data_IF_448790813183
#
_entry.id   IF_448790813183
#
_cell.length_a   1.000
_cell.length_b   1.000
_cell.length_c   1.000
_cell.angle_alpha   90.00
_cell.angle_beta   90.00
_cell.angle_gamma   90.00
#
_symmetry.space_group_name_H-M   'P 1'
#
loop_
_entity.id
_entity.type
_entity.pdbx_description
1 polymer ?
#
# COMPACT_ATOMS: atom_id res chain seq x y z
N UNK A 1 -57.62 -27.08 -33.42
CA UNK A 1 -58.63 -25.94 -32.70
C UNK A 1 -58.48 -25.65 -31.56
N UNK A 2 -58.54 -24.60 -30.76
CA UNK A 2 -58.54 -23.85 -29.55
C UNK A 2 -59.79 -24.85 -28.00
N UNK A 3 -58.39 -25.71 -27.72
CA UNK A 3 -59.22 -25.78 -26.54
C UNK A 3 -58.78 -24.72 -25.41
N UNK A 4 -59.25 -23.71 -24.41
CA UNK A 4 -58.68 -22.78 -23.56
C UNK A 4 -59.07 -23.75 -22.26
N UNK A 5 -57.48 -24.21 -21.71
CA UNK A 5 -57.91 -24.74 -20.09
C UNK A 5 -57.94 -23.55 -19.92
N UNK A 6 -59.43 -23.41 -18.96
CA UNK A 6 -60.07 -22.28 -17.89
C UNK A 6 -59.78 -23.20 -16.51
N UNK A 7 -58.35 -22.57 -16.04
CA UNK A 7 -57.92 -22.82 -14.41
C UNK A 7 -58.61 -21.92 -13.77
N UNK A 8 -59.38 -22.26 -12.72
CA UNK A 8 -60.06 -21.79 -11.68
C UNK A 8 -59.57 -21.27 -10.53
N UNK A 9 -58.77 -19.97 -10.99
CA UNK A 9 -58.00 -19.40 -9.71
C UNK A 9 -58.28 -19.35 -8.31
N UNK A 10 -58.77 -20.10 -7.23
CA UNK A 10 -59.67 -20.16 -6.33
C UNK A 10 -59.32 -19.19 -5.48
N UNK A 11 -60.35 -17.98 -5.12
CA UNK A 11 -59.83 -16.81 -4.15
C UNK A 11 -58.82 -17.12 -2.92
N UNK A 12 -59.01 -18.14 -2.35
CA UNK A 12 -57.80 -18.19 -1.50
C UNK A 12 -56.66 -18.02 -2.07
N UNK A 13 -55.77 -18.50 -2.50
CA UNK A 13 -54.98 -18.57 -3.23
C UNK A 13 -54.25 -17.09 -3.86
N UNK A 14 -55.20 -16.12 -4.18
CA UNK A 14 -54.63 -14.90 -4.62
C UNK A 14 -54.37 -14.22 -3.31
N UNK A 15 -55.76 -14.29 -2.18
CA UNK A 15 -55.43 -14.30 -0.64
C UNK A 15 -53.63 -14.47 -0.15
N UNK A 16 -53.66 -15.64 -0.70
CA UNK A 16 -52.06 -16.38 -0.05
C UNK A 16 -50.90 -15.58 -0.91
N UNK A 17 -51.56 -15.48 -1.99
CA UNK A 17 -50.44 -14.58 -2.88
C UNK A 17 -50.42 -12.79 -2.41
N UNK A 18 -51.51 -12.27 -1.79
CA UNK A 18 -51.25 -10.74 -1.63
C UNK A 18 -50.71 -10.81 0.06
N UNK A 19 -50.95 -12.33 0.99
CA UNK A 19 -50.09 -12.21 2.17
C UNK A 19 -48.65 -12.92 1.88
N UNK A 20 -48.24 -13.60 0.91
CA UNK A 20 -46.99 -13.61 0.65
C UNK A 20 -46.36 -12.45 0.15
N UNK A 21 -46.72 -11.83 -0.93
CA UNK A 21 -46.23 -10.76 -1.52
C UNK A 21 -46.10 -9.41 -0.50
N UNK A 22 -47.04 -9.22 0.44
CA UNK A 22 -47.12 -8.38 1.85
C UNK A 22 -45.85 -8.85 2.77
N UNK A 23 -45.80 -9.96 2.86
CA UNK A 23 -44.40 -11.04 3.65
C UNK A 23 -43.08 -10.12 3.11
N UNK A 24 -43.15 -10.58 1.90
CA UNK A 24 -41.89 -10.06 0.96
C UNK A 24 -41.94 -8.78 1.05
N UNK A 25 -42.83 -7.88 1.13
CA UNK A 25 -43.04 -6.33 1.32
C UNK A 25 -41.89 -5.71 2.57
N UNK A 26 -42.29 -6.72 3.48
CA UNK A 26 -41.46 -6.53 4.77
C UNK A 26 -40.34 -6.87 5.25
N UNK A 27 -39.95 -7.81 4.45
CA UNK A 27 -38.00 -7.52 4.11
C UNK A 27 -37.90 -6.53 3.03
N UNK A 28 -37.84 -5.22 3.34
CA UNK A 28 -36.74 -4.35 2.77
C UNK A 28 -35.55 -4.25 3.66
N UNK A 29 -34.49 -5.18 2.54
CA UNK A 29 -33.27 -5.38 2.98
C UNK A 29 -32.51 -3.77 3.33
N UNK A 30 -32.11 -3.71 4.59
CA UNK A 30 -31.27 -2.32 4.37
C UNK A 30 -30.18 -2.18 3.10
N UNK A 31 -30.43 -1.91 2.13
CA UNK A 31 -29.42 -1.62 1.19
C UNK A 31 -28.88 -0.32 1.83
N UNK A 32 -27.80 -0.04 1.61
CA UNK A 32 -26.74 1.40 2.08
C UNK A 32 -25.56 1.16 0.92
N UNK A 33 -24.70 2.30 1.20
CA UNK A 33 -23.87 2.35 0.64
C UNK A 33 -22.54 1.96 1.32
N UNK A 34 -21.73 0.90 0.55
CA UNK A 34 -20.44 0.32 1.26
C UNK A 34 -19.28 1.24 1.21
N UNK A 35 -17.85 1.48 1.53
CA UNK A 35 -17.13 2.48 1.36
C UNK A 35 -15.85 1.94 1.99
N UNK A 36 -14.74 1.83 1.29
CA UNK A 36 -13.47 1.26 1.34
C UNK A 36 -12.73 2.41 2.17
N UNK A 37 -13.46 3.51 2.86
CA UNK A 37 -12.17 4.14 3.37
C UNK A 37 -12.81 5.61 4.56
N UNK A 38 -12.61 5.62 5.29
CA UNK A 38 -13.50 7.02 6.17
C UNK A 38 -12.12 8.20 6.38
N UNK A 39 -12.40 8.81 5.95
CA UNK A 39 -11.66 10.07 5.62
C UNK A 39 -11.21 10.85 7.07
N UNK A 40 -10.51 11.89 7.03
CA UNK A 40 -10.10 12.45 8.29
C UNK A 40 -10.93 13.24 9.12
N UNK A 41 -12.39 13.76 8.08
CA UNK A 41 -13.18 14.30 8.62
C UNK A 41 -14.05 13.42 8.91
N UNK A 42 -13.97 12.11 9.45
CA UNK A 42 -14.62 10.99 9.69
C UNK A 42 -16.03 10.57 8.48
N UNK A 43 -16.03 11.08 6.98
CA UNK A 43 -17.16 11.10 6.18
C UNK A 43 -16.49 10.04 5.38
N UNK A 44 -17.28 9.38 4.78
CA UNK A 44 -17.06 8.10 4.17
C UNK A 44 -16.82 8.53 2.61
N UNK A 45 -15.60 7.64 2.25
CA UNK A 45 -14.49 8.10 0.74
C UNK A 45 -14.60 7.02 -0.11
N UNK A 46 -14.50 7.01 -1.08
CA UNK A 46 -14.32 6.02 -2.46
C UNK A 46 -15.46 4.71 -2.20
N UNK A 47 -16.31 5.12 -2.76
CA UNK A 47 -17.35 3.96 -2.69
C UNK A 47 -17.07 2.70 -3.31
N UNK A 48 -17.49 1.85 -2.60
CA UNK A 48 -17.22 0.62 -2.96
C UNK A 48 -18.20 -0.21 -4.21
N UNK A 49 -19.66 -0.37 -3.51
CA UNK A 49 -20.76 -0.71 -4.36
C UNK A 49 -21.84 0.32 -3.30
N UNK A 50 -23.02 0.69 -3.80
CA UNK A 50 -24.29 0.91 -3.57
C UNK A 50 -25.32 -0.08 -3.20
N UNK A 51 -26.15 -0.19 -2.90
CA UNK A 51 -26.97 -0.92 -2.62
C UNK A 51 -27.15 -2.16 -1.80
N UNK A 52 -25.95 -2.70 -0.67
CA UNK A 52 -25.55 -3.47 0.14
C UNK A 52 -25.23 -3.35 1.61
N UNK A 53 -26.03 -4.09 2.27
CA UNK A 53 -26.42 -5.04 3.61
C UNK A 53 -25.44 -4.54 4.18
N UNK A 54 -25.25 -3.77 5.54
CA UNK A 54 -24.11 -3.52 5.79
C UNK A 54 -23.38 -5.17 6.74
N UNK A 55 -23.74 -6.32 6.77
CA UNK A 55 -23.72 -7.45 7.01
C UNK A 55 -22.83 -7.54 5.93
N UNK A 56 -22.89 -7.62 4.80
CA UNK A 56 -22.20 -7.99 3.65
C UNK A 56 -21.07 -7.01 3.63
N UNK A 57 -21.59 -5.39 3.62
CA UNK A 57 -20.13 -4.88 3.55
C UNK A 57 -18.85 -5.40 4.43
N UNK A 58 -19.74 -5.29 5.72
CA UNK A 58 -18.53 -5.66 6.18
C UNK A 58 -18.17 -6.92 7.03
N UNK A 59 -17.78 -8.03 6.24
CA UNK A 59 -17.77 -9.35 5.98
C UNK A 59 -16.32 -9.54 5.86
N UNK A 60 -15.75 -8.83 4.75
CA UNK A 60 -14.29 -8.99 4.79
C UNK A 60 -13.29 -8.65 5.71
N UNK A 61 -13.76 -7.59 6.73
CA UNK A 61 -13.32 -7.50 7.81
C UNK A 61 -11.91 -6.28 7.92
N UNK A 62 -12.08 -5.91 6.56
CA UNK A 62 -11.07 -4.57 6.15
C UNK A 62 -11.15 -3.30 7.00
N UNK A 63 -9.69 -2.84 7.60
CA UNK A 63 -9.98 -1.48 8.06
C UNK A 63 -10.17 -0.21 6.82
N UNK A 64 -10.88 0.30 7.81
CA UNK A 64 -10.86 1.30 6.39
C UNK A 64 -12.58 0.96 6.39
N UNK A 65 -13.27 0.03 5.71
CA UNK A 65 -14.67 -0.24 5.53
C UNK A 65 -15.66 0.32 6.38
N UNK A 66 -16.64 1.07 6.03
CA UNK A 66 -17.56 2.24 6.69
C UNK A 66 -19.01 1.88 5.40
N UNK A 67 -19.98 2.14 6.58
CA UNK A 67 -21.05 1.96 5.49
C UNK A 67 -22.05 2.46 5.90
N UNK A 68 -23.01 3.14 5.28
CA UNK A 68 -23.78 4.56 5.11
C UNK A 68 -25.56 3.45 4.61
N UNK A 69 -26.57 4.14 5.73
CA UNK A 69 -27.65 3.68 5.56
C UNK A 69 -28.84 4.03 4.60
N UNK A 70 -28.12 5.75 4.05
CA UNK A 70 -28.62 6.16 2.98
C UNK A 70 -28.35 5.44 1.51
N UNK A 71 -29.77 4.91 0.89
CA UNK A 71 -29.95 4.86 0.01
C UNK A 71 -30.35 6.28 -1.05
N UNK A 72 -28.83 6.94 -1.40
CA UNK A 72 -29.13 8.01 -2.30
C UNK A 72 -29.05 8.18 -3.39
N UNK A 73 -29.86 9.02 -4.36
CA UNK A 73 -29.47 8.72 -5.78
C UNK A 73 -27.90 9.26 -6.42
N UNK A 74 -27.56 8.85 -7.45
CA UNK A 74 -26.06 8.80 -8.00
C UNK A 74 -25.90 10.40 -7.80
N UNK A 75 -26.31 11.38 -8.27
CA UNK A 75 -26.44 12.21 -8.02
C UNK A 75 -26.24 13.23 -7.04
N UNK A 76 -26.57 12.47 -5.73
CA UNK A 76 -26.67 12.92 -4.44
C UNK A 76 -25.26 12.47 -3.99
N UNK A 77 -24.79 11.19 -4.08
CA UNK A 77 -23.28 10.29 -4.16
C UNK A 77 -22.43 11.54 -4.73
N UNK A 78 -22.70 11.91 -6.11
CA UNK A 78 -21.52 12.94 -6.41
C UNK A 78 -21.41 14.19 -5.77
N UNK A 79 -22.70 14.69 -5.44
CA UNK A 79 -22.74 15.82 -4.56
C UNK A 79 -22.10 15.80 -3.69
N UNK A 80 -22.13 14.97 -2.72
CA UNK A 80 -21.17 14.43 -1.38
C UNK A 80 -19.57 13.85 -1.60
N UNK A 81 -19.15 13.47 -2.41
CA UNK A 81 -18.01 13.29 -2.73
C UNK A 81 -17.07 14.55 -3.28
N UNK A 82 -17.98 15.19 -3.95
CA UNK A 82 -17.36 16.16 -4.94
C UNK A 82 -17.27 17.62 -3.86
N UNK A 83 -18.47 18.13 -3.32
CA UNK A 83 -18.51 19.10 -2.51
C UNK A 83 -18.24 19.26 -0.94
N UNK A 84 -19.02 18.03 -0.76
CA UNK A 84 -19.12 17.93 0.90
C UNK A 84 -17.76 17.04 1.49
N UNK A 85 -16.93 16.44 0.94
CA UNK A 85 -15.71 16.24 1.36
C UNK A 85 -16.04 14.18 1.74
N UNK A 86 -16.83 13.94 1.43
CA UNK A 86 -17.77 12.12 1.58
C UNK A 86 -18.86 12.29 2.04
N UNK A 87 -19.49 11.05 1.79
CA UNK A 87 -20.80 10.89 2.67
C UNK A 87 -21.02 10.70 4.11
N UNK A 88 -21.72 11.64 4.70
CA UNK A 88 -22.17 11.69 6.26
C UNK A 88 -22.72 10.42 6.64
N UNK A 89 -22.56 10.48 7.58
CA UNK A 89 -23.56 9.71 8.99
C UNK A 89 -22.64 8.06 8.62
N UNK A 90 -21.08 8.19 8.24
CA UNK A 90 -20.34 7.21 8.01
C UNK A 90 -19.66 6.32 9.31
N UNK A 91 -20.53 4.71 9.47
CA UNK A 91 -20.56 4.07 10.12
C UNK A 91 -19.30 2.82 9.67
N UNK A 92 -18.11 2.73 10.62
CA UNK A 92 -16.87 1.74 10.61
C UNK A 92 -17.90 0.48 10.53
N UNK A 93 -16.99 -0.50 9.78
CA UNK A 93 -17.41 -1.46 9.85
C UNK A 93 -16.58 -2.72 10.86
N UNK A 94 -15.19 -2.14 10.88
CA UNK A 94 -14.76 -2.96 12.11
C UNK A 94 -13.43 -1.14 12.75
N UNK A 95 -13.46 -1.86 13.41
CA UNK A 95 -12.45 -0.90 14.48
C UNK A 95 -13.07 0.80 14.55
N UNK A 96 -14.19 0.67 15.14
CA UNK A 96 -14.45 2.11 15.47
C UNK A 96 -13.81 2.74 16.75
N UNK A 97 -14.35 1.97 17.78
CA UNK A 97 -13.26 2.57 19.38
C UNK A 97 -11.65 1.50 19.38
N UNK A 98 -11.67 0.15 19.21
CA UNK A 98 -10.71 -1.20 19.58
C UNK A 98 -10.32 -2.01 18.23
N UNK A 99 -8.91 -2.81 18.54
CA UNK A 99 -8.67 -3.16 17.71
C UNK A 99 -9.30 -4.65 17.69
N UNK A 100 -10.02 -4.56 18.00
CA UNK A 100 -10.97 -5.97 18.36
C UNK A 100 -11.13 -6.31 17.02
N UNK A 101 -11.58 -7.96 16.88
CA UNK A 101 -11.76 -7.91 14.94
C UNK A 101 -10.78 -7.59 14.17
N UNK A 102 -9.99 -6.70 13.87
CA UNK A 102 -9.04 -6.12 12.79
C UNK A 102 -8.24 -6.78 11.90
N UNK A 103 -8.26 -7.25 10.79
CA UNK A 103 -7.56 -8.07 10.06
C UNK A 103 -6.64 -7.08 9.09
N UNK A 104 -5.15 -7.27 9.56
CA UNK A 104 -4.61 -5.95 8.79
C UNK A 104 -3.74 -6.78 7.90
N UNK A 105 -4.10 -7.89 7.15
CA UNK A 105 -3.17 -8.76 6.34
C UNK A 105 -1.80 -8.89 6.86
N UNK A 106 -1.14 -9.66 6.08
CA UNK A 106 0.00 -10.07 6.64
C UNK A 106 1.21 -9.67 6.89
N UNK A 107 2.44 -9.57 7.79
CA UNK A 107 3.47 -8.59 8.51
C UNK A 107 2.81 -6.85 9.33
N UNK A 108 1.33 -7.21 9.13
CA UNK A 108 0.86 -5.83 9.76
C UNK A 108 -0.15 -6.57 10.87
N UNK A 109 0.19 -5.67 11.91
CA UNK A 109 -0.89 -5.57 13.09
C UNK A 109 -1.67 -4.66 13.79
N UNK A 110 -2.69 -4.40 14.23
CA UNK A 110 -3.52 -3.73 14.98
C UNK A 110 -2.70 -2.71 15.64
N UNK A 111 -3.24 -1.15 15.92
CA UNK A 111 -2.42 -0.74 17.06
C UNK A 111 -3.25 0.52 17.18
N UNK A 112 -4.05 1.15 18.68
CA UNK A 112 -4.24 2.58 18.17
C UNK A 112 -3.47 3.77 18.38
N UNK A 113 -4.20 4.44 17.65
CA UNK A 113 -3.22 5.94 17.40
C UNK A 113 -3.24 6.79 18.45
N UNK A 114 -2.93 7.74 18.22
CA UNK A 114 -3.24 8.60 20.10
C UNK A 114 -4.27 9.43 19.67
N UNK A 115 -5.56 8.99 19.24
CA UNK A 115 -6.87 9.84 18.71
C UNK A 115 -7.68 8.06 19.10
N UNK A 116 -7.08 7.56 19.76
CA UNK A 116 -8.22 6.20 20.09
C UNK A 116 -8.62 5.81 18.82
N UNK A 117 -8.19 5.89 17.67
CA UNK A 117 -8.56 4.70 16.77
C UNK A 117 -7.77 3.84 16.11
N UNK A 118 -8.12 2.58 15.55
CA UNK A 118 -6.83 1.36 15.48
C UNK A 118 -6.52 1.93 14.20
N UNK A 119 -5.43 1.44 13.98
CA UNK A 119 -4.66 1.28 12.76
C UNK A 119 -3.30 0.39 12.69
N UNK A 120 -3.73 -0.09 10.86
CA UNK A 120 -2.57 -1.35 10.55
C UNK A 120 -1.48 -0.57 10.69
N UNK A 121 -0.81 -0.86 11.44
CA UNK A 121 0.93 -0.84 11.57
C UNK A 121 1.70 -1.92 10.90
N UNK A 122 3.29 -1.80 10.44
CA UNK A 122 3.93 -2.75 9.88
C UNK A 122 4.66 -3.51 10.43
N UNK A 123 4.63 -4.59 11.08
CA UNK A 123 5.08 -5.54 11.90
C UNK A 123 5.32 -6.59 11.47
N UNK A 124 6.72 -6.61 10.99
CA UNK A 124 7.11 -7.68 10.10
C UNK A 124 7.90 -8.95 11.28
N UNK A 125 7.61 -10.30 10.90
CA UNK A 125 8.66 -11.26 11.56
C UNK A 125 10.00 -10.82 11.56
N UNK A 126 10.83 -10.32 12.82
CA UNK A 126 12.45 -9.90 12.82
C UNK A 126 13.16 -11.46 13.92
N UNK A 127 12.27 -12.67 14.28
CA UNK A 127 12.73 -13.23 15.24
C UNK A 127 13.75 -14.22 14.40
N UNK A 128 13.77 -14.59 13.18
CA UNK A 128 14.43 -15.03 12.15
C UNK A 128 15.85 -14.65 11.74
N UNK A 129 15.88 -13.18 11.92
CA UNK A 129 17.00 -12.41 11.71
C UNK A 129 18.39 -12.46 12.73
N UNK A 130 19.49 -13.11 12.27
CA UNK A 130 20.80 -13.22 12.55
C UNK A 130 21.31 -12.17 12.99
N UNK A 131 21.68 -11.47 11.71
CA UNK A 131 22.39 -10.20 11.50
C UNK A 131 21.84 -8.89 12.36
N UNK A 132 22.56 -8.41 13.37
CA UNK A 132 21.64 -7.19 14.12
C UNK A 132 22.46 -5.95 14.29
N UNK A 133 23.35 -6.22 13.13
CA UNK A 133 23.94 -4.53 12.58
C UNK A 133 23.26 -4.13 11.61
N UNK A 134 23.77 -2.84 11.15
CA UNK A 134 23.10 -2.32 10.34
C UNK A 134 23.14 -2.79 8.74
N UNK A 135 22.25 -3.04 7.79
CA UNK A 135 22.62 -3.24 6.15
C UNK A 135 21.84 -2.30 5.35
N UNK A 136 22.51 -2.55 4.04
CA UNK A 136 22.60 -1.86 3.00
C UNK A 136 20.93 -2.13 2.31
N UNK A 137 20.22 -1.45 1.70
CA UNK A 137 19.06 -1.39 1.34
C UNK A 137 19.12 -1.76 -0.18
N UNK A 138 18.60 -2.12 -1.30
CA UNK A 138 19.04 -2.49 -2.84
C UNK A 138 18.82 -0.96 -3.41
N UNK A 139 17.82 -0.07 -2.59
CA UNK A 139 18.08 1.87 -2.95
C UNK A 139 18.68 2.36 -2.08
N UNK A 140 20.19 1.87 -1.65
CA UNK A 140 21.08 2.50 -1.67
C UNK A 140 20.91 3.09 -0.19
N UNK A 141 20.26 2.63 0.68
CA UNK A 141 19.87 3.43 2.22
C UNK A 141 20.53 2.46 3.05
N UNK A 142 21.22 3.25 3.75
CA UNK A 142 21.37 2.25 5.37
C UNK A 142 20.41 2.43 6.24
N UNK A 143 20.27 0.95 6.61
CA UNK A 143 19.25 0.60 7.71
C UNK A 143 19.97 0.35 8.83
N UNK A 144 19.03 0.71 9.97
CA UNK A 144 19.82 0.31 11.08
C UNK A 144 19.87 -1.04 11.46
N UNK A 145 19.46 -1.66 10.96
CA UNK A 145 19.21 -3.41 11.07
C UNK A 145 17.97 -4.07 9.62
N UNK A 146 18.11 -5.20 9.79
CA UNK A 146 17.25 -5.86 8.69
C UNK A 146 15.89 -5.45 9.07
N UNK A 147 15.12 -5.95 10.28
CA UNK A 147 14.27 -5.76 10.73
C UNK A 147 13.45 -4.06 10.86
N UNK A 148 14.18 -2.79 9.88
CA UNK A 148 14.04 -1.48 9.91
C UNK A 148 13.40 -1.55 8.14
N UNK A 149 14.76 -2.64 7.99
CA UNK A 149 14.41 -2.46 6.26
C UNK A 149 13.22 -3.17 5.92
N UNK A 150 12.76 -4.68 6.40
CA UNK A 150 11.61 -5.31 5.98
C UNK A 150 10.43 -4.48 6.48
N UNK A 151 10.42 -3.40 7.50
CA UNK A 151 9.32 -2.27 8.03
C UNK A 151 9.30 -1.47 6.99
N UNK A 152 10.42 -0.84 6.35
CA UNK A 152 10.37 -0.36 5.22
C UNK A 152 9.42 -0.80 4.32
N UNK A 153 10.29 -1.74 3.92
CA UNK A 153 9.28 -2.71 2.95
C UNK A 153 8.09 -3.01 3.36
N UNK A 154 7.52 -2.77 3.94
CA UNK A 154 5.92 -3.49 4.10
C UNK A 154 4.88 -2.00 3.99
N UNK A 155 6.09 -0.23 4.66
CA UNK A 155 5.48 0.66 4.08
C UNK A 155 5.12 1.06 2.65
N UNK A 156 6.15 0.78 1.91
CA UNK A 156 5.47 1.00 0.67
C UNK A 156 6.82 0.61 -0.63
N UNK A 157 7.57 0.06 -0.16
CA UNK A 157 9.01 -0.19 -0.71
C UNK A 157 8.67 -2.08 -1.14
N UNK A 158 7.73 -2.74 -1.83
CA UNK A 158 7.66 -3.78 -1.90
C UNK A 158 8.87 -4.47 -2.76
N UNK A 159 9.97 -3.76 -3.60
CA UNK A 159 10.96 -4.33 -4.25
C UNK A 159 12.12 -4.03 -3.07
N UNK A 160 12.12 -3.67 -1.94
CA UNK A 160 13.51 -3.35 -0.90
C UNK A 160 13.49 -4.64 -0.24
N UNK A 161 14.84 -4.79 -0.63
CA UNK A 161 15.99 -6.28 -0.35
C UNK A 161 17.21 -5.28 0.26
N UNK A 162 17.48 -6.64 1.10
CA UNK A 162 19.03 -6.23 1.71
C UNK A 162 19.71 -6.27 0.69
N UNK A 163 20.94 -5.33 -0.21
CA UNK A 163 22.05 -5.72 -0.75
C UNK A 163 23.20 -6.39 -0.33
N UNK A 164 23.89 -5.99 0.80
CA UNK A 164 24.76 -6.37 1.65
C UNK A 164 24.77 -6.03 3.16
N UNK A 165 24.97 -6.88 4.02
CA UNK A 165 25.46 -6.22 5.58
C UNK A 165 26.18 -5.48 5.75
N UNK A 166 26.08 -4.29 6.39
CA UNK A 166 26.98 -3.22 7.06
C UNK A 166 26.10 -1.90 6.81
N UNK A 167 26.96 -0.90 6.84
CA UNK A 167 26.72 0.71 6.53
C UNK A 167 26.59 0.32 4.78
N UNK A 168 25.73 1.21 4.28
CA UNK A 168 26.23 1.40 3.03
C UNK A 168 27.26 2.31 2.71
N UNK A 169 28.13 1.72 1.91
CA UNK A 169 29.38 2.26 1.60
C UNK A 169 29.25 3.63 0.74
N UNK A 170 29.64 4.61 1.05
CA UNK A 170 29.76 5.54 0.15
C UNK A 170 31.06 5.37 -0.76
N UNK A 171 30.85 6.18 -1.85
CA UNK A 171 31.85 6.15 -3.24
C UNK A 171 31.81 5.01 -4.03
N UNK A 172 32.62 5.02 -5.13
CA UNK A 172 32.03 4.60 -6.30
C UNK A 172 33.65 4.17 -6.45
N UNK A 173 33.64 2.67 -7.11
CA UNK A 173 34.82 2.45 -8.13
C UNK A 173 34.62 2.13 -9.26
N UNK A 174 35.70 2.84 -10.13
CA UNK A 174 35.64 3.20 -11.67
C UNK A 174 37.07 2.47 -12.33
N UNK A 175 36.49 2.24 -13.39
CA UNK A 175 37.96 2.15 -14.43
C UNK A 175 38.04 3.05 -15.26
N UNK A 176 39.46 3.37 -15.32
CA UNK A 176 40.52 4.26 -15.55
C UNK A 176 39.25 6.00 -16.17
N UNK A 177 40.75 6.80 -15.16
CA UNK A 177 40.61 8.32 -15.96
C UNK A 177 40.39 8.91 -17.40
N UNK A 178 39.10 8.65 -17.73
CA UNK A 178 39.02 9.28 -19.31
C UNK A 178 40.13 10.35 -18.95
N UNK A 179 40.81 10.71 -20.16
CA UNK A 179 42.08 11.99 -20.37
C UNK A 179 42.15 13.55 -19.87
N UNK A 180 40.79 13.46 -19.24
CA UNK A 180 40.38 14.54 -18.61
C UNK A 180 40.61 14.67 -17.00
N UNK A 181 41.24 13.74 -16.45
CA UNK A 181 40.93 13.49 -15.15
C UNK A 181 39.41 12.66 -14.39
N UNK A 182 38.53 12.59 -15.08
CA UNK A 182 37.54 12.34 -14.86
C UNK A 182 37.21 10.74 -14.88
N UNK A 183 36.25 10.02 -14.05
CA UNK A 183 35.83 8.75 -14.55
C UNK A 183 34.54 8.35 -14.98
N UNK A 184 35.09 7.68 -16.18
CA UNK A 184 34.62 7.40 -17.01
C UNK A 184 33.07 5.93 -17.13
N UNK A 185 34.33 5.43 -16.55
CA UNK A 185 33.14 3.73 -16.19
C UNK A 185 32.90 3.24 -14.71
N UNK A 186 31.67 3.55 -14.86
CA UNK A 186 31.38 2.89 -13.12
C UNK A 186 31.89 1.22 -13.04
N UNK A 187 32.68 1.28 -12.31
CA UNK A 187 33.04 -0.65 -11.94
C UNK A 187 32.50 -0.80 -11.31
N UNK A 188 32.12 -0.42 -10.15
CA UNK A 188 31.04 -1.17 -8.72
C UNK A 188 30.77 0.39 -8.07
N UNK A 189 29.24 0.29 -7.76
CA UNK A 189 29.37 1.86 -6.91
C UNK A 189 28.90 0.82 -5.54
N UNK A 190 28.95 1.80 -4.80
CA UNK A 190 28.71 1.69 -2.95
C UNK A 190 29.87 1.00 -2.41
N UNK A 191 31.45 1.00 -2.82
CA UNK A 191 32.77 0.27 -2.45
C UNK A 191 33.00 1.33 -1.31
N UNK A 192 34.02 0.77 -0.76
CA UNK A 192 34.94 1.70 0.17
C UNK A 192 36.66 1.74 -1.16
N UNK A 193 37.11 3.09 -0.54
CA UNK A 193 38.34 3.05 -1.42
C UNK A 193 39.13 1.88 -1.22
N UNK A 194 39.43 1.02 -0.05
CA UNK A 194 40.40 -0.20 0.27
C UNK A 194 40.05 -1.40 -0.74
N UNK A 195 38.61 -1.59 -0.68
CA UNK A 195 37.99 -2.63 -1.44
C UNK A 195 38.25 -2.31 -3.50
N UNK A 196 37.79 -1.05 -3.57
CA UNK A 196 38.09 -0.51 -4.95
C UNK A 196 39.36 -0.93 -5.05
N UNK A 197 40.55 -0.30 -4.54
CA UNK A 197 42.07 -0.81 -4.99
C UNK A 197 42.49 -2.56 -4.90
N UNK A 198 41.53 -2.99 -4.23
CA UNK A 198 41.92 -4.50 -3.69
C UNK A 198 41.10 -5.36 -4.56
N UNK A 199 40.39 -4.34 -5.82
CA UNK A 199 40.29 -5.52 -6.89
C UNK A 199 40.69 -6.08 -7.78
N UNK A 200 42.22 -5.70 -8.08
CA UNK A 200 42.83 -5.88 -8.76
C UNK A 200 43.18 -5.79 -9.80
N UNK A 201 42.28 -4.73 -10.22
CA UNK A 201 41.83 -4.77 -11.69
C UNK A 201 42.96 -2.93 -11.99
N UNK A 202 43.68 -3.69 -13.03
CA UNK A 202 44.68 -2.13 -13.50
C UNK A 202 43.37 -1.02 -13.55
N UNK A 203 43.98 0.10 -13.15
CA UNK A 203 43.59 1.39 -13.77
C UNK A 203 42.35 1.51 -12.90
N UNK A 204 41.76 0.72 -12.19
CA UNK A 204 40.69 1.60 -11.10
C UNK A 204 40.99 2.64 -10.35
N UNK A 205 40.16 3.01 -10.14
CA UNK A 205 39.53 4.51 -9.51
C UNK A 205 38.61 5.03 -9.04
N UNK A 206 38.82 5.28 -7.46
CA UNK A 206 37.68 5.79 -6.37
C UNK A 206 37.45 7.15 -6.43
N UNK A 207 36.06 7.31 -6.23
CA UNK A 207 34.94 8.64 -5.86
C UNK A 207 34.85 8.59 -5.12
N UNK A 208 34.66 9.73 -3.68
CA UNK A 208 33.72 9.67 -2.60
C UNK A 208 32.19 10.13 -3.34
N UNK A 209 32.40 11.10 -4.07
CA UNK A 209 30.74 11.09 -4.59
C UNK A 209 29.50 10.26 -5.46
N UNK A 210 28.19 10.40 -3.88
CA UNK A 210 27.83 9.74 -3.73
C UNK A 210 26.66 9.99 -5.33
N UNK A 211 26.88 10.04 -6.19
CA UNK A 211 25.87 10.20 -7.23
C UNK A 211 24.98 9.01 -7.24
N UNK A 212 23.80 9.05 -6.99
CA UNK A 212 22.67 7.86 -6.75
C UNK A 212 23.15 7.38 -7.82
N UNK A 213 22.96 6.00 -7.90
CA UNK A 213 22.77 4.84 -9.02
C UNK A 213 21.60 5.07 -9.44
N UNK A 214 20.71 5.86 -9.41
CA UNK A 214 19.19 6.13 -10.24
C UNK A 214 19.94 7.79 -11.20
N UNK A 215 20.64 8.26 -10.60
CA UNK A 215 21.23 9.28 -11.69
C UNK A 215 22.59 9.69 -12.23
N UNK A 216 23.03 8.25 -11.96
CA UNK A 216 24.37 7.75 -12.39
C UNK A 216 24.69 8.20 -14.04
N UNK A 217 23.69 6.79 -14.63
CA UNK A 217 23.89 7.33 -16.22
C UNK A 217 23.85 8.61 -16.77
N UNK A 218 22.38 9.69 -15.96
CA UNK A 218 22.40 11.22 -16.66
C UNK A 218 22.85 11.54 -15.79
N UNK A 219 23.83 11.38 -15.01
CA UNK A 219 25.22 12.48 -14.89
C UNK A 219 26.48 12.41 -15.57
N UNK A 220 26.59 11.17 -15.58
CA UNK A 220 27.64 10.49 -16.59
C UNK A 220 27.64 11.61 -18.49
N UNK A 221 25.92 11.28 -18.68
CA UNK A 221 25.84 11.90 -20.27
C UNK A 221 26.13 13.52 -19.85
N UNK A 222 25.66 13.94 -18.92
CA UNK A 222 25.93 15.42 -19.25
C UNK A 222 26.85 16.32 -18.52
N UNK A 223 28.23 15.50 -17.76
CA UNK A 223 28.81 15.86 -17.39
C UNK A 223 30.62 14.65 -17.77
N UNK A 224 30.49 14.35 -18.48
CA UNK A 224 31.62 13.72 -19.31
C UNK A 224 32.44 12.96 -18.21
N UNK A 225 31.71 12.21 -16.87
CA UNK A 225 32.36 11.59 -16.19
C UNK A 225 32.76 11.97 -14.37
N UNK A 226 32.94 11.24 -13.58
CA UNK A 226 33.10 11.68 -12.16
C UNK A 226 34.31 12.77 -11.87
N UNK A 227 33.94 13.69 -11.06
CA UNK A 227 35.20 14.68 -10.63
C UNK A 227 36.00 13.27 -9.41
N UNK A 228 37.07 14.37 -9.35
CA UNK A 228 37.72 13.69 -7.76
C UNK A 228 37.83 12.50 -7.70
N UNK A 229 38.29 12.00 -9.26
CA UNK A 229 39.08 10.57 -9.73
C UNK A 229 40.34 10.06 -8.62
N UNK A 230 40.27 9.54 -7.67
CA UNK A 230 41.35 9.20 -6.80
C UNK A 230 41.94 7.79 -7.10
N UNK A 231 43.32 7.74 -7.95
CA UNK A 231 43.35 6.12 -8.27
C UNK A 231 43.53 5.74 -7.36
N UNK A 232 43.53 4.05 -7.72
CA UNK A 232 44.13 3.21 -7.01
C UNK A 232 45.46 2.33 -7.72
#
# INVERSE_FOLDING_TARGET
MFGMLKHHLHPGILLLFMWLCHLMEHQKVQAGNCWLQQGKNGRCQVLYMPGMSREECCRSGRLGTSWTEEDVPNSTLFRWMIFNGGAPNCIPCKGGETCDNVDCGPGKRCKMNRRSKPRCVCAPDCSNITWKGPVCGTDGKTYKDECALLKAKCKGHPDLDVQYQGKCKTGNCWLQQGKNGRCQVLYMPGMSREECCRSGRLGTSWTEEDVPNSTLFRWMIFNGGAPNCIPC
#
